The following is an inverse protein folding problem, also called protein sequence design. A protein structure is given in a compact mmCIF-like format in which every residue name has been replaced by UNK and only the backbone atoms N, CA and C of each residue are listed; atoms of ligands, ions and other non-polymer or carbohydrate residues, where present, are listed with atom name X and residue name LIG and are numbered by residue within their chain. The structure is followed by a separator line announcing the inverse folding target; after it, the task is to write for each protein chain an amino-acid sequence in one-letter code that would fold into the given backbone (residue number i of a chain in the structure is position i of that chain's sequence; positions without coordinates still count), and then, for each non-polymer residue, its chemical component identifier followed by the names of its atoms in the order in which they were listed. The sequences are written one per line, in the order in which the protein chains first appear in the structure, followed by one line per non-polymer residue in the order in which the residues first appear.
data_IF_127418805447
#
_entry.id   IF_127418805447
#
_cell.length_a   1.000
_cell.length_b   1.000
_cell.length_c   1.000
_cell.angle_alpha   90.00
_cell.angle_beta   90.00
_cell.angle_gamma   90.00
#
_symmetry.space_group_name_H-M   'P 1'
#
loop_
_entity.id
_entity.type
_entity.pdbx_description
1 polymer ?
#
# COMPACT_ATOMS: atom_id res chain seq x y z
N UNK A 1 -5.50 14.98 -15.42
CA UNK A 1 -5.04 15.97 -14.72
C UNK A 1 -4.61 15.62 -13.66
N UNK A 2 -2.68 15.84 -13.79
CA UNK A 2 -2.25 15.37 -11.97
C UNK A 2 -2.26 16.78 -11.46
N UNK A 3 -3.17 16.34 -10.25
CA UNK A 3 -3.33 17.77 -9.77
C UNK A 3 -1.44 17.86 -8.98
N UNK A 4 -0.95 18.91 -8.44
CA UNK A 4 -0.02 19.48 -7.60
C UNK A 4 -0.66 19.32 -6.36
N UNK A 5 -1.00 18.26 -5.18
CA UNK A 5 -1.20 18.56 -4.17
C UNK A 5 -0.35 18.78 -3.16
N UNK A 6 -0.48 19.60 -2.01
CA UNK A 6 0.62 19.31 -1.26
C UNK A 6 0.66 18.58 -0.09
N UNK A 7 1.57 18.24 0.55
CA UNK A 7 1.42 16.94 1.63
C UNK A 7 0.80 17.10 2.88
N UNK A 8 0.29 16.14 3.74
CA UNK A 8 0.25 15.96 5.13
C UNK A 8 1.40 17.15 5.77
N UNK A 9 2.93 16.63 5.80
CA UNK A 9 3.40 17.52 6.15
C UNK A 9 3.70 19.17 5.91
N UNK A 10 3.63 19.53 4.40
CA UNK A 10 2.99 21.14 4.83
C UNK A 10 1.87 21.44 5.64
N UNK A 11 0.88 20.55 5.21
CA UNK A 11 -0.47 20.94 6.02
C UNK A 11 0.36 21.50 7.86
N UNK A 12 0.41 20.77 8.39
CA UNK A 12 0.48 20.47 9.63
C UNK A 12 1.85 21.72 9.84
N UNK A 13 3.24 21.88 9.28
CA UNK A 13 4.27 22.52 9.16
C UNK A 13 3.52 24.12 8.92
N UNK A 14 2.26 24.68 8.45
CA UNK A 14 2.08 25.82 7.67
C UNK A 14 0.81 26.23 8.68
N UNK A 15 -0.19 25.29 9.85
CA UNK A 15 -1.08 25.48 10.84
C UNK A 15 -0.64 26.50 11.60
N UNK A 16 -1.16 27.43 12.05
CA UNK A 16 -0.74 28.21 13.14
C UNK A 16 0.12 29.34 12.56
N UNK A 17 1.14 28.97 11.42
CA UNK A 17 2.10 30.12 10.74
C UNK A 17 1.17 31.06 9.58
N UNK A 18 1.37 29.99 8.20
CA UNK A 18 1.09 30.39 7.65
C UNK A 18 -0.26 30.32 7.03
N UNK A 19 -1.13 29.11 7.47
CA UNK A 19 -2.43 28.80 7.59
C UNK A 19 -2.98 29.20 9.00
N UNK A 20 -4.15 30.78 8.89
CA UNK A 20 -4.44 31.05 10.50
C UNK A 20 -5.45 29.28 10.59
N UNK A 21 -5.40 28.97 11.71
CA UNK A 21 -6.40 28.25 12.69
C UNK A 21 -7.53 28.16 12.29
N UNK A 22 -8.37 29.24 12.42
CA UNK A 22 -8.87 30.07 11.56
C UNK A 22 -10.08 30.04 10.49
N UNK A 23 -9.17 29.69 9.55
CA UNK A 23 -9.61 29.81 7.61
C UNK A 23 -10.39 28.85 7.75
N UNK A 24 -11.47 28.85 7.36
CA UNK A 24 -12.36 28.66 6.83
C UNK A 24 -11.62 27.62 5.55
N UNK A 25 -12.38 26.08 5.91
CA UNK A 25 -11.49 25.24 4.69
C UNK A 25 -12.71 24.05 4.41
N UNK A 26 -12.67 23.36 2.96
CA UNK A 26 -13.01 21.89 2.71
C UNK A 26 -12.05 20.99 2.89
N UNK A 27 -13.07 20.32 3.52
CA UNK A 27 -12.37 19.30 4.09
C UNK A 27 -13.17 17.96 2.99
N UNK A 28 -12.56 17.54 2.09
CA UNK A 28 -13.06 16.48 1.76
C UNK A 28 -12.41 14.85 2.08
N UNK A 29 -13.54 13.73 2.21
CA UNK A 29 -13.52 12.37 2.31
C UNK A 29 -13.21 11.45 1.31
N UNK A 30 -11.96 10.96 0.37
CA UNK A 30 -12.56 9.92 -0.81
C UNK A 30 -12.34 8.82 -0.31
N UNK A 31 -13.12 8.14 -1.17
CA UNK A 31 -13.13 6.44 -0.31
C UNK A 31 -11.94 5.90 -1.59
N UNK A 32 -12.22 4.65 -1.31
CA UNK A 32 -10.82 3.65 -2.31
C UNK A 32 -11.51 3.95 -3.36
N UNK A 33 -10.83 3.83 -4.64
CA UNK A 33 -10.70 3.51 -5.79
C UNK A 33 -10.39 4.41 -6.77
N UNK A 34 -10.67 4.24 -8.37
CA UNK A 34 -10.18 5.42 -9.22
C UNK A 34 -10.65 6.18 -9.75
N UNK A 35 -9.83 7.58 -9.40
CA UNK A 35 -10.59 8.89 -10.09
C UNK A 35 -10.43 9.07 -11.60
N UNK A 36 -12.21 9.20 -11.90
CA UNK A 36 -12.25 9.61 -13.05
C UNK A 36 -12.73 10.44 -13.50
N UNK A 37 -12.85 10.58 -15.12
CA UNK A 37 -14.10 11.94 -15.23
C UNK A 37 -15.00 10.74 -16.76
N UNK A 38 -16.16 11.73 -17.09
CA UNK A 38 -17.23 11.23 -17.52
C UNK A 38 -17.26 12.22 -17.80
N UNK A 39 -17.09 12.63 -19.60
CA UNK A 39 -18.08 13.79 -20.08
C UNK A 39 -18.65 13.04 -22.00
N UNK A 40 -19.22 13.97 -22.41
CA UNK A 40 -19.94 13.94 -23.70
C UNK A 40 -19.05 14.80 -24.86
N UNK A 41 -18.74 13.81 -25.50
CA UNK A 41 -17.89 14.60 -26.59
C UNK A 41 -18.33 14.19 -28.31
N UNK A 42 -19.28 15.38 -28.47
CA UNK A 42 -19.90 15.17 -29.92
C UNK A 42 -20.90 13.95 -29.96
N UNK A 43 -21.59 14.29 -28.81
CA UNK A 43 -22.97 12.79 -29.08
C UNK A 43 -21.74 11.70 -28.02
N UNK A 44 -20.57 10.93 -28.17
CA UNK A 44 -20.45 10.24 -27.51
C UNK A 44 -19.35 10.21 -26.02
N UNK A 45 -20.08 9.28 -25.49
CA UNK A 45 -19.86 9.63 -24.12
C UNK A 45 -17.83 8.77 -24.10
N UNK A 46 -17.23 9.83 -23.14
CA UNK A 46 -15.88 9.19 -23.08
C UNK A 46 -15.63 9.29 -21.34
N UNK A 47 -14.91 8.41 -20.99
CA UNK A 47 -14.55 7.95 -19.73
C UNK A 47 -12.74 8.41 -19.70
N UNK A 48 -12.50 8.95 -18.78
CA UNK A 48 -11.05 9.47 -18.74
C UNK A 48 -10.33 8.79 -17.45
N UNK A 49 -9.71 7.78 -17.20
CA UNK A 49 -8.50 7.48 -16.08
C UNK A 49 -7.15 7.60 -16.09
N UNK A 50 -6.60 9.14 -15.45
CA UNK A 50 -5.63 9.31 -16.05
C UNK A 50 -4.95 9.28 -17.55
N UNK A 51 -4.04 8.69 -17.47
CA UNK A 51 -3.77 8.62 -19.89
C UNK A 51 -5.01 7.56 -20.26
N UNK A 52 -5.36 7.00 -19.39
CA UNK A 52 -6.46 5.76 -20.37
C UNK A 52 -7.73 6.63 -20.68
N UNK A 53 -7.94 6.58 -22.03
CA UNK A 53 -9.46 6.79 -22.82
C UNK A 53 -10.27 5.59 -23.13
N UNK A 54 -11.33 5.83 -22.83
CA UNK A 54 -12.33 4.97 -23.27
C UNK A 54 -13.50 5.59 -23.96
N UNK A 55 -13.87 5.09 -25.25
CA UNK A 55 -14.82 5.70 -25.48
C UNK A 55 -16.14 4.91 -26.12
N UNK A 56 -17.42 5.75 -25.87
CA UNK A 56 -18.52 5.00 -26.27
C UNK A 56 -18.66 3.46 -25.07
N UNK A 57 -18.41 4.37 -23.99
CA UNK A 57 -18.62 2.61 -23.69
C UNK A 57 -19.57 2.33 -22.51
N UNK A 58 -20.90 1.63 -22.38
CA UNK A 58 -21.71 0.90 -21.64
C UNK A 58 -21.92 1.98 -20.13
N UNK A 59 -20.55 1.83 -19.24
CA UNK A 59 -20.67 2.49 -18.62
C UNK A 59 -20.62 3.99 -18.26
N UNK A 60 -19.70 4.86 -18.87
CA UNK A 60 -20.32 6.28 -19.62
C UNK A 60 -21.66 6.70 -19.86
N UNK A 61 -21.82 6.01 -20.93
CA UNK A 61 -23.73 5.74 -21.45
C UNK A 61 -24.39 5.99 -20.14
N UNK A 62 -24.50 5.41 -19.47
CA UNK A 62 -25.01 4.55 -18.08
C UNK A 62 -25.39 5.89 -17.07
N UNK A 63 -23.59 6.89 -16.74
CA UNK A 63 -23.48 7.54 -15.83
C UNK A 63 -24.29 8.95 -16.57
N UNK A 64 -24.01 8.95 -17.88
CA UNK A 64 -24.32 10.59 -18.62
C UNK A 64 -25.84 10.25 -18.56
N UNK A 65 -26.37 9.12 -19.06
CA UNK A 65 -27.94 9.03 -19.33
C UNK A 65 -28.52 9.44 -17.82
N UNK A 66 -27.66 8.86 -16.82
CA UNK A 66 -28.07 9.24 -15.17
C UNK A 66 -27.68 10.89 -14.51
N UNK A 67 -27.40 11.60 -15.58
CA UNK A 67 -26.98 13.18 -15.36
C UNK A 67 -25.77 12.91 -14.19
N UNK A 68 -25.05 12.13 -14.53
CA UNK A 68 -23.90 11.76 -13.98
C UNK A 68 -22.64 12.31 -14.99
N UNK A 69 -21.98 13.73 -15.03
CA UNK A 69 -20.93 14.35 -15.56
C UNK A 69 -19.72 14.62 -15.34
N UNK A 70 -18.93 14.58 -15.33
CA UNK A 70 -17.74 14.97 -14.60
C UNK A 70 -16.87 13.94 -13.71
N UNK A 71 -15.92 14.59 -12.56
CA UNK A 71 -15.31 13.88 -11.80
C UNK A 71 -16.20 12.51 -11.25
N UNK A 72 -15.41 11.68 -10.84
CA UNK A 72 -16.38 10.31 -9.94
C UNK A 72 -14.97 9.19 -9.24
N UNK A 73 -15.38 9.01 -8.19
CA UNK A 73 -14.30 7.34 -8.04
C UNK A 73 -14.78 6.42 -8.09
N UNK A 74 -14.27 5.34 -8.78
CA UNK A 74 -14.77 4.18 -9.45
C UNK A 74 -14.43 2.97 -8.59
N UNK A 75 -14.60 2.05 -7.47
CA UNK A 75 -14.49 0.88 -7.16
C UNK A 75 -15.26 -0.12 -7.74
N UNK A 76 -14.55 -1.07 -7.68
CA UNK A 76 -15.26 -2.77 -7.49
C UNK A 76 -15.03 -3.59 -6.55
N UNK A 77 -15.97 -4.02 -5.83
CA UNK A 77 -15.62 -5.54 -5.10
C UNK A 77 -14.94 -6.18 -5.41
N UNK A 78 -15.12 -6.69 -6.73
CA UNK A 78 -14.05 -7.60 -7.01
C UNK A 78 -12.58 -7.75 -6.89
N UNK A 79 -12.18 -6.20 -7.27
CA UNK A 79 -10.63 -5.87 -7.55
C UNK A 79 -10.35 -5.43 -6.15
N UNK A 80 -8.92 -5.81 -5.85
CA UNK A 80 -7.97 -5.26 -4.60
C UNK A 80 -8.46 -3.82 -4.90
N UNK A 81 -7.94 -2.52 -3.67
CA UNK A 81 -8.08 -1.47 -4.57
C UNK A 81 -7.16 -0.49 -5.06
N UNK A 82 -5.96 -1.37 -4.88
CA UNK A 82 -4.69 -0.62 -6.09
C UNK A 82 -4.60 -1.42 -7.44
N UNK A 83 -5.31 -2.21 -7.50
CA UNK A 83 -5.35 -2.59 -8.66
C UNK A 83 -6.73 -2.57 -9.94
N UNK A 84 -7.79 -1.66 -8.93
CA UNK A 84 -8.88 -1.24 -9.40
C UNK A 84 -8.45 -0.10 -10.45
N UNK A 85 -7.95 0.50 -11.34
CA UNK A 85 -7.47 1.81 -12.04
C UNK A 85 -7.26 0.28 -13.14
N UNK A 86 -6.22 -0.45 -13.17
CA UNK A 86 -5.81 -1.74 -14.01
C UNK A 86 -6.75 -2.78 -14.50
N UNK A 87 -7.88 -2.94 -13.57
CA UNK A 87 -9.14 -3.49 -13.51
C UNK A 87 -10.21 -3.13 -15.04
N UNK A 88 -10.50 -1.89 -13.97
CA UNK A 88 -11.22 -1.02 -14.90
C UNK A 88 -11.00 -0.63 -16.16
N UNK A 89 -9.54 -0.44 -16.90
CA UNK A 89 -8.85 -0.26 -17.96
C UNK A 89 -9.08 -1.66 -18.86
N UNK A 90 -8.59 -2.67 -18.48
CA UNK A 90 -8.84 -3.69 -18.85
C UNK A 90 -10.64 -4.38 -19.32
N UNK A 91 -11.12 -4.29 -18.07
CA UNK A 91 -12.60 -4.19 -18.69
C UNK A 91 -13.04 -3.69 -19.10
N UNK A 92 -13.13 -1.99 -19.18
CA UNK A 92 -13.43 -1.42 -20.39
C UNK A 92 -13.08 -1.91 -21.35
N UNK A 93 -11.37 -2.05 -21.90
CA UNK A 93 -11.54 -2.66 -23.32
C UNK A 93 -12.17 -3.94 -23.83
N UNK A 94 -12.84 -4.33 -22.72
CA UNK A 94 -13.56 -5.54 -23.60
C UNK A 94 -15.07 -5.14 -23.84
N UNK A 95 -15.32 -3.28 -23.67
CA UNK A 95 -16.26 -3.50 -24.42
C UNK A 95 -18.03 -4.19 -23.41
N UNK A 96 -17.98 -3.65 -22.36
CA UNK A 96 -19.07 -4.73 -21.48
C UNK A 96 -20.15 -4.49 -21.77
N UNK A 97 -20.75 -4.79 -22.14
CA UNK A 97 -22.81 -4.96 -22.21
C UNK A 97 -23.47 -4.70 -21.15
N UNK A 98 -24.60 -4.16 -21.03
CA UNK A 98 -25.93 -4.07 -20.01
C UNK A 98 -26.06 -4.59 -18.91
N UNK A 99 -25.67 -6.37 -19.57
CA UNK A 99 -26.16 -7.39 -18.45
C UNK A 99 -24.55 -8.03 -18.03
N UNK A 100 -23.14 -7.68 -17.91
CA UNK A 100 -22.16 -8.06 -17.96
C UNK A 100 -21.77 -7.93 -16.09
N UNK A 101 -22.13 -9.31 -15.87
CA UNK A 101 -22.56 -9.50 -14.12
C UNK A 101 -21.12 -8.98 -13.15
N UNK A 102 -20.18 -8.07 -13.87
CA UNK A 102 -19.37 -7.23 -13.40
C UNK A 102 -19.52 -5.83 -12.87
N UNK A 103 -20.50 -5.25 -13.81
CA UNK A 103 -21.34 -3.91 -13.67
C UNK A 103 -22.03 -3.95 -11.57
N UNK A 104 -22.36 -5.46 -11.92
CA UNK A 104 -23.09 -5.07 -10.64
C UNK A 104 -21.98 -5.09 -9.38
N UNK A 105 -21.02 -5.46 -9.63
CA UNK A 105 -19.65 -4.86 -8.81
C UNK A 105 -19.22 -4.06 -8.44
N UNK A 106 -19.62 -2.84 -9.18
CA UNK A 106 -19.16 -1.45 -9.29
C UNK A 106 -19.93 -0.76 -8.01
N UNK A 107 -19.16 -0.09 -7.78
CA UNK A 107 -19.25 1.35 -6.97
C UNK A 107 -19.16 2.79 -7.67
N UNK A 108 -19.36 3.50 -7.30
CA UNK A 108 -19.78 4.83 -8.14
C UNK A 108 -19.57 6.18 -6.82
N UNK A 109 -18.41 7.01 -6.79
CA UNK A 109 -18.84 8.00 -5.70
C UNK A 109 -18.93 9.28 -7.13
N UNK A 110 -19.56 10.16 -6.49
CA UNK A 110 -19.90 11.32 -7.27
C UNK A 110 -19.33 12.33 -6.21
N UNK A 111 -19.28 13.30 -6.86
CA UNK A 111 -18.97 14.65 -5.94
C UNK A 111 -19.87 15.81 -6.22
N UNK A 112 -20.99 15.53 -4.96
CA UNK A 112 -22.31 16.38 -4.70
C UNK A 112 -23.45 15.95 -6.34
N UNK A 113 -23.48 15.64 -6.91
CA UNK A 113 -24.09 14.93 -8.38
C UNK A 113 -25.18 13.27 -7.75
N UNK A 114 -26.34 13.78 -7.93
CA UNK A 114 -27.40 13.08 -7.47
C UNK A 114 -27.13 12.25 -8.81
N UNK A 115 -27.58 10.84 -9.06
CA UNK A 115 -28.31 10.35 -9.72
C UNK A 115 -30.03 10.74 -10.50
N UNK A 116 -30.06 10.98 -11.39
CA UNK A 116 -31.54 11.17 -11.48
C UNK A 116 -32.25 9.75 -12.39
N UNK A 117 -31.71 8.34 -12.73
CA UNK A 117 -32.13 7.80 -12.65
C UNK A 117 -31.62 6.48 -11.61
N UNK A 118 -32.40 5.62 -11.53
CA UNK A 118 -31.54 4.12 -10.79
C UNK A 118 -30.65 3.07 -11.94
N UNK A 119 -29.24 3.07 -11.43
CA UNK A 119 -28.53 2.28 -11.76
C UNK A 119 -28.29 1.09 -11.53
N UNK A 120 -28.24 0.02 -11.91
CA UNK A 120 -27.75 -1.09 -11.79
C UNK A 120 -26.55 -1.25 -10.98
N UNK A 121 -25.71 -0.29 -10.12
CA UNK A 121 -24.67 -0.24 -8.99
C UNK A 121 -25.39 0.72 -7.97
N UNK A 122 -24.11 0.25 -6.87
CA UNK A 122 -24.33 1.38 -6.17
C UNK A 122 -24.02 3.03 -6.03
N UNK A 123 -24.37 4.27 -6.03
CA UNK A 123 -24.34 5.67 -6.49
C UNK A 123 -24.10 6.11 -4.94
N UNK A 124 -22.83 6.76 -4.89
CA UNK A 124 -22.63 7.38 -3.30
C UNK A 124 -22.66 9.02 -3.56
N UNK A 125 -23.09 9.87 -2.86
CA UNK A 125 -22.51 11.26 -3.07
C UNK A 125 -21.55 11.55 -2.11
N UNK A 126 -20.70 11.67 -2.17
CA UNK A 126 -19.85 12.85 -1.29
C UNK A 126 -19.95 14.42 -1.33
N UNK A 127 -19.98 15.00 -0.48
CA UNK A 127 -20.05 16.48 -0.12
C UNK A 127 -18.81 16.95 0.62
N UNK A 128 -18.21 18.10 -0.01
CA UNK A 128 -17.21 19.07 1.05
C UNK A 128 -18.17 19.31 2.61
N UNK A 129 -16.63 18.81 3.49
CA UNK A 129 -16.92 19.12 5.31
C UNK A 129 -16.56 20.98 5.25
N UNK A 130 -17.27 21.56 5.31
CA UNK A 130 -16.49 22.97 5.29
C UNK A 130 -16.43 22.99 7.16
N UNK A 131 -14.73 23.23 7.68
CA UNK A 131 -14.80 23.00 8.49
C UNK A 131 -13.40 24.71 8.79
N UNK A 132 -12.77 25.11 10.30
CA UNK A 132 -11.89 25.86 10.28
C UNK A 132 -10.71 24.88 10.03
N UNK A 133 -9.57 25.62 9.78
CA UNK A 133 -8.48 25.06 9.38
C UNK A 133 -7.88 23.80 11.05
N UNK A 134 -7.88 24.41 11.93
CA UNK A 134 -7.43 23.49 13.60
C UNK A 134 -8.22 22.37 13.43
N UNK A 135 -9.20 22.04 12.87
CA UNK A 135 -10.27 21.16 13.10
C UNK A 135 -10.05 20.06 12.28
N UNK A 136 -9.21 20.28 11.16
CA UNK A 136 -8.77 19.18 10.05
C UNK A 136 -8.18 18.06 10.69
N UNK A 137 -7.10 18.54 11.58
CA UNK A 137 -6.06 17.03 11.98
C UNK A 137 -7.09 16.16 12.69
N UNK A 138 -7.42 16.50 13.83
CA UNK A 138 -8.65 15.64 14.54
C UNK A 138 -9.80 15.20 13.99
N UNK A 139 -10.64 15.65 12.62
CA UNK A 139 -11.58 14.74 11.91
C UNK A 139 -10.72 13.91 11.23
N UNK A 140 -9.78 13.89 10.69
CA UNK A 140 -8.77 13.12 9.55
C UNK A 140 -8.51 12.12 10.58
N UNK A 141 -7.76 12.35 11.88
CA UNK A 141 -7.74 10.98 12.83
C UNK A 141 -8.66 10.21 13.10
N UNK A 142 -9.81 10.92 13.56
CA UNK A 142 -11.40 10.31 13.40
C UNK A 142 -11.37 9.62 12.69
N UNK A 143 -12.21 9.87 11.46
CA UNK A 143 -12.15 9.62 10.33
C UNK A 143 -11.55 8.03 9.69
N UNK A 144 -10.16 8.18 9.89
CA UNK A 144 -8.91 7.27 9.42
C UNK A 144 -9.63 6.36 10.04
N UNK A 145 -10.20 5.91 11.33
CA UNK A 145 -10.86 4.81 11.80
C UNK A 145 -11.55 3.63 10.77
N UNK A 146 -12.08 4.37 9.89
CA UNK A 146 -13.15 3.96 8.84
C UNK A 146 -11.79 3.31 7.28
N UNK A 147 -11.82 2.15 7.51
CA UNK A 147 -10.88 1.39 6.82
C UNK A 147 -11.08 1.89 5.00
N UNK A 148 -12.34 2.61 4.98
CA UNK A 148 -12.79 3.02 3.26
C UNK A 148 -12.50 3.99 2.55
N UNK A 149 -12.35 4.38 3.87
CA UNK A 149 -11.35 5.92 3.23
C UNK A 149 -10.18 5.78 3.07
N UNK A 150 -9.99 6.23 1.71
CA UNK A 150 -8.14 6.19 1.30
C UNK A 150 -7.43 7.92 1.19
N UNK A 151 -7.90 8.68 0.96
CA UNK A 151 -7.56 9.73 1.27
C UNK A 151 -8.18 11.08 1.81
N UNK A 152 -7.38 11.78 2.18
CA UNK A 152 -8.39 13.33 2.43
C UNK A 152 -7.84 14.94 1.61
N UNK A 153 -8.99 14.97 0.85
CA UNK A 153 -8.17 16.31 0.38
C UNK A 153 -8.90 17.65 0.79
N UNK A 154 -7.88 18.14 1.25
CA UNK A 154 -8.11 19.66 1.65
C UNK A 154 -7.68 21.11 0.68
N UNK A 155 -9.07 21.64 0.71
CA UNK A 155 -9.24 22.90 -0.12
C UNK A 155 -9.20 24.09 0.50
N UNK A 156 -8.39 24.87 0.17
CA UNK A 156 -7.98 26.53 0.51
C UNK A 156 -9.07 27.11 -0.51
N UNK A 157 -9.40 28.53 0.22
CA UNK A 157 -10.06 29.35 -0.55
C UNK A 157 -9.04 30.34 -1.57
N UNK A 158 -7.49 29.90 -1.62
CA UNK A 158 -6.44 30.45 -2.19
C UNK A 158 -6.61 29.77 -3.72
N UNK A 159 -7.04 28.64 -3.14
CA UNK A 159 -6.74 27.63 -4.89
C UNK A 159 -5.70 26.51 -3.92
N UNK A 160 -4.87 26.85 -3.16
CA UNK A 160 -4.00 25.65 -2.65
C UNK A 160 -4.79 24.12 -2.25
N UNK A 161 -4.38 23.09 -2.20
CA UNK A 161 -5.22 21.92 -2.06
C UNK A 161 -4.03 20.46 -1.67
N UNK A 162 -4.44 20.42 -0.43
CA UNK A 162 -3.50 19.56 0.30
C UNK A 162 -3.95 18.15 -0.03
N UNK A 163 -3.25 16.66 0.44
CA UNK A 163 -2.98 15.54 0.20
C UNK A 163 -2.91 15.14 1.74
N UNK A 164 -3.68 14.51 2.28
CA UNK A 164 -3.55 13.80 3.73
C UNK A 164 -4.27 12.55 3.84
N UNK A 165 -2.98 11.57 4.07
CA UNK A 165 -3.22 10.33 3.71
C UNK A 165 -3.70 9.94 5.40
N UNK A 166 -4.33 8.78 5.67
CA UNK A 166 -5.35 8.31 6.91
C UNK A 166 -4.31 7.88 7.97
N UNK A 167 -4.64 8.42 9.03
CA UNK A 167 -3.79 7.64 9.95
C UNK A 167 -4.26 6.38 10.80
N UNK A 168 -3.58 5.20 10.98
CA UNK A 168 -4.39 4.15 11.31
C UNK A 168 -3.94 3.42 12.57
N UNK A 169 -3.54 2.66 12.92
CA UNK A 169 -3.31 1.82 14.47
C UNK A 169 -3.29 0.29 14.08
N UNK A 170 -2.31 -0.48 14.07
CA UNK A 170 -2.20 -1.87 14.55
C UNK A 170 -1.51 -2.58 15.51
N UNK A 171 -2.10 -3.23 16.65
CA UNK A 171 -0.80 -3.61 17.45
C UNK A 171 -0.08 -5.20 17.09
N UNK A 172 0.98 -5.05 17.37
CA UNK A 172 1.97 -5.83 16.53
C UNK A 172 2.93 -6.61 17.93
N UNK A 173 3.70 -7.42 17.69
CA UNK A 173 4.86 -7.99 18.29
C UNK A 173 6.18 -7.82 17.25
N UNK A 174 7.52 -7.21 17.97
CA UNK A 174 8.62 -7.08 17.46
C UNK A 174 9.37 -8.65 17.84
N UNK A 175 9.69 -9.22 16.10
CA UNK A 175 9.76 -10.38 16.56
C UNK A 175 11.79 -10.28 16.15
N UNK A 176 12.09 -8.94 15.37
CA UNK A 176 13.64 -9.00 15.20
C UNK A 176 13.56 -7.40 15.45
N UNK A 177 15.06 -7.10 14.90
CA UNK A 177 15.41 -6.23 14.37
C UNK A 177 16.67 -5.96 13.54
N UNK A 178 16.61 -5.23 12.37
CA UNK A 178 17.64 -5.10 11.48
C UNK A 178 17.94 -3.91 10.92
N UNK A 179 19.30 -3.57 10.51
CA UNK A 179 19.55 -2.40 9.88
C UNK A 179 18.76 -1.41 9.36
N UNK A 180 17.60 -2.46 8.38
CA UNK A 180 16.42 -1.61 7.92
C UNK A 180 15.10 -1.27 8.68
N UNK A 181 15.10 -1.54 9.94
CA UNK A 181 13.98 -1.67 10.70
C UNK A 181 13.58 -3.15 11.21
N UNK A 182 12.58 -2.56 11.98
CA UNK A 182 11.79 -3.92 13.25
C UNK A 182 11.12 -5.06 11.92
N UNK A 183 11.02 -6.27 12.29
CA UNK A 183 10.07 -7.05 12.08
C UNK A 183 9.11 -7.54 12.71
N UNK A 184 7.74 -7.14 12.44
CA UNK A 184 6.83 -7.25 13.49
C UNK A 184 5.49 -8.21 13.02
N UNK A 185 4.87 -8.66 13.50
CA UNK A 185 3.76 -9.64 13.51
C UNK A 185 2.52 -8.82 14.23
N UNK A 186 1.46 -8.53 13.17
CA UNK A 186 0.22 -8.26 13.84
C UNK A 186 -0.66 -8.98 14.25
N UNK A 187 -0.89 -8.98 15.19
CA UNK A 187 -2.07 -9.69 16.60
C UNK A 187 -3.05 -9.88 15.77
N UNK A 188 -3.80 -8.88 14.81
CA UNK A 188 -5.52 -9.52 14.49
C UNK A 188 -5.30 -10.32 13.24
N UNK A 189 -4.23 -10.00 12.52
CA UNK A 189 -3.90 -10.93 11.31
C UNK A 189 -2.93 -12.00 11.07
N UNK A 190 -1.64 -11.97 12.42
CA UNK A 190 -0.40 -12.62 11.95
C UNK A 190 0.28 -12.22 11.12
N UNK A 191 0.07 -11.07 10.07
CA UNK A 191 0.94 -10.70 8.98
C UNK A 191 1.89 -10.04 9.62
N UNK A 192 3.33 -10.93 8.88
CA UNK A 192 4.59 -10.24 9.02
C UNK A 192 5.16 -9.22 8.31
N UNK A 193 6.22 -8.15 8.36
CA UNK A 193 6.18 -6.63 7.44
C UNK A 193 7.17 -6.38 8.34
N UNK A 194 7.94 -5.78 7.70
CA UNK A 194 9.19 -4.65 8.09
C UNK A 194 8.53 -3.61 8.17
N UNK A 195 8.94 -2.55 9.78
CA UNK A 195 8.31 -1.09 9.70
C UNK A 195 10.04 -0.37 10.03
N UNK A 196 10.17 0.86 8.40
CA UNK A 196 11.38 0.70 8.47
C UNK A 196 11.96 1.68 8.94
N UNK A 197 10.66 2.24 10.12
CA UNK A 197 11.15 3.96 10.76
C UNK A 197 10.17 4.10 12.07
N UNK A 198 10.97 4.86 12.71
CA UNK A 198 10.82 4.99 14.20
C UNK A 198 10.13 6.09 15.12
N UNK A 199 9.30 6.37 15.64
CA UNK A 199 8.54 7.81 16.04
C UNK A 199 9.56 8.24 17.14
N UNK A 200 10.21 9.51 16.70
CA UNK A 200 10.65 9.94 17.81
C UNK A 200 10.52 9.78 19.07
N UNK A 201 9.26 9.92 20.04
CA UNK A 201 8.94 9.86 21.21
C UNK A 201 9.43 8.47 21.51
N UNK A 202 9.45 7.45 20.70
CA UNK A 202 9.67 6.01 20.87
C UNK A 202 11.60 6.09 21.05
N UNK A 203 12.26 6.88 20.57
CA UNK A 203 13.64 7.01 20.47
C UNK A 203 14.28 7.75 21.26
N UNK A 204 13.37 8.89 22.06
CA UNK A 204 13.54 9.12 22.73
C UNK A 204 13.10 8.49 24.19
N UNK A 205 12.14 7.43 24.40
CA UNK A 205 12.12 6.85 25.57
C UNK A 205 12.54 5.55 25.59
N UNK A 206 13.54 5.06 24.60
CA UNK A 206 14.92 4.41 24.31
C UNK A 206 16.22 5.02 25.19
N UNK A 207 16.74 6.58 24.28
CA UNK A 207 17.36 7.12 25.12
C UNK A 207 17.65 7.25 26.96
N UNK A 208 16.14 7.62 27.16
CA UNK A 208 15.97 7.59 28.70
C UNK A 208 16.33 6.61 29.45
N UNK A 209 15.69 5.53 28.94
CA UNK A 209 15.53 3.76 29.58
C UNK A 209 16.66 3.44 29.24
N UNK A 210 17.96 3.88 28.49
CA UNK A 210 19.31 3.48 28.45
C UNK A 210 19.25 2.19 27.82
N UNK A 211 18.16 1.69 27.03
CA UNK A 211 17.97 0.35 26.63
C UNK A 211 18.16 0.62 25.04
N UNK A 212 18.45 -0.18 24.07
CA UNK A 212 18.97 -0.20 22.56
C UNK A 212 17.58 -0.48 22.00
N UNK A 213 17.29 -0.26 20.15
CA UNK A 213 16.46 -1.00 19.59
C UNK A 213 16.18 -1.99 19.81
N UNK A 214 17.09 -3.07 19.91
CA UNK A 214 17.38 -4.50 19.97
C UNK A 214 16.48 -4.89 21.40
N UNK A 215 16.31 -4.32 22.16
CA UNK A 215 15.64 -4.38 23.29
C UNK A 215 14.31 -4.83 23.31
N UNK A 216 13.46 -4.20 22.44
CA UNK A 216 12.19 -4.03 22.13
C UNK A 216 11.88 -5.63 21.46
N UNK A 217 12.42 -6.41 21.33
CA UNK A 217 12.31 -7.72 20.47
C UNK A 217 11.18 -8.27 21.76
N UNK A 218 10.43 -9.11 21.11
CA UNK A 218 9.48 -9.75 21.65
C UNK A 218 8.59 -8.84 22.55
N UNK A 219 8.63 -7.32 22.29
CA UNK A 219 7.56 -6.50 23.14
C UNK A 219 6.40 -6.17 22.16
N UNK A 220 5.56 -5.68 22.99
CA UNK A 220 3.94 -5.48 22.32
C UNK A 220 4.13 -3.74 21.74
N UNK A 221 4.19 -3.75 20.52
CA UNK A 221 4.06 -2.67 19.82
C UNK A 221 2.68 -1.98 19.22
N UNK A 222 2.34 -0.32 19.15
CA UNK A 222 1.33 0.40 18.17
C UNK A 222 2.52 0.21 17.07
N UNK A 223 1.36 -0.25 15.67
CA UNK A 223 2.09 0.69 14.31
C UNK A 223 1.32 1.18 14.00
N UNK A 224 1.88 2.57 13.59
CA UNK A 224 0.93 3.55 12.94
C UNK A 224 1.20 3.14 11.32
N UNK A 225 0.10 3.09 10.29
CA UNK A 225 -0.10 2.90 9.37
C UNK A 225 -0.77 3.48 8.18
N UNK A 226 -1.15 3.40 7.08
CA UNK A 226 -1.54 4.78 6.03
C UNK A 226 -2.74 4.02 5.83
N UNK A 227 -2.50 3.12 4.73
CA UNK A 227 -3.32 1.57 4.26
C UNK A 227 -3.08 0.28 4.31
N UNK A 228 -3.71 -0.64 4.62
CA UNK A 228 -3.48 -2.14 4.24
C UNK A 228 -3.90 -2.43 2.80
N UNK A 229 -3.43 -2.99 2.41
CA UNK A 229 -4.11 -3.64 1.62
C UNK A 229 -4.10 -5.46 1.30
N UNK A 230 -5.52 -5.52 0.99
CA UNK A 230 -5.82 -7.09 1.45
C UNK A 230 -5.30 -7.64 0.41
N UNK A 231 -4.69 -9.39 0.21
CA UNK A 231 -3.94 -9.77 -0.51
C UNK A 231 -2.38 -10.76 0.07
N UNK A 232 -2.18 -11.83 -0.93
CA UNK A 232 -0.70 -12.64 -0.21
C UNK A 232 0.37 -11.32 -1.02
N UNK A 233 0.23 -10.51 -0.37
CA UNK A 233 1.94 -9.46 -0.57
C UNK A 233 3.05 -9.86 0.14
N UNK A 234 4.20 -9.55 -0.30
CA UNK A 234 5.33 -8.97 0.19
C UNK A 234 5.59 -8.14 1.46
N UNK A 235 4.65 -7.06 0.88
CA UNK A 235 4.01 -6.14 2.07
C UNK A 235 2.84 -5.86 1.91
N UNK A 236 1.78 -5.91 2.92
CA UNK A 236 0.59 -5.41 2.92
C UNK A 236 0.10 -3.96 3.62
N UNK A 237 0.87 -3.76 4.56
CA UNK A 237 0.96 -2.09 5.20
C UNK A 237 1.62 -0.99 4.34
N UNK A 238 1.08 0.34 4.12
CA UNK A 238 2.19 1.28 3.48
C UNK A 238 2.17 2.23 4.48
N UNK A 239 2.90 2.59 4.25
CA UNK A 239 3.95 3.68 5.38
C UNK A 239 3.72 3.46 6.71
N UNK A 240 4.37 2.15 7.42
CA UNK A 240 4.41 1.66 8.61
C UNK A 240 5.64 2.45 8.92
N UNK A 241 5.17 2.73 10.85
CA UNK A 241 5.62 3.44 11.47
C UNK A 241 5.40 2.78 13.24
N UNK A 242 6.85 2.73 13.06
CA UNK A 242 6.61 2.29 14.80
C UNK A 242 6.40 3.88 15.88
N UNK A 243 4.97 3.42 16.55
CA UNK A 243 4.57 4.60 16.98
C UNK A 243 4.06 4.56 18.49
N UNK A 244 4.39 3.05 19.21
CA UNK A 244 4.41 3.04 20.50
C UNK A 244 5.15 1.70 21.08
N UNK A 245 5.75 1.83 22.31
CA UNK A 245 6.10 0.98 22.85
C UNK A 245 5.85 0.79 24.32
N UNK A 246 4.45 -0.38 24.03
CA UNK A 246 3.73 -0.02 25.56
C UNK A 246 4.61 -0.10 26.73
N UNK A 247 5.45 -1.56 27.13
CA UNK A 247 5.99 -1.03 27.89
C UNK A 247 7.42 -0.33 28.44
N UNK A 248 7.69 0.34 27.58
CA UNK A 248 8.69 1.45 27.43
C UNK A 248 8.16 2.61 27.99
N UNK A 249 7.09 3.05 27.93
CA UNK A 249 5.61 3.96 28.57
C UNK A 249 5.70 3.59 30.10
N UNK A 250 4.95 2.30 30.29
CA UNK A 250 5.03 2.42 31.60
C UNK A 250 5.73 2.70 33.11
N UNK A 251 6.98 2.37 31.79
CA UNK A 251 8.59 3.09 32.67
C UNK A 251 8.12 4.68 33.22
N UNK A 252 7.35 5.11 32.63
CA UNK A 252 7.22 6.69 32.61
C UNK A 252 5.97 7.22 32.63
N UNK A 253 5.10 7.40 33.84
CA UNK A 253 4.05 8.07 34.22
C UNK A 253 4.21 9.31 34.43
N UNK A 254 4.64 10.03 33.31
CA UNK A 254 5.13 11.19 32.62
C UNK A 254 4.57 11.85 31.76
N UNK A 255 2.92 12.36 31.99
CA UNK A 255 2.45 13.48 30.70
C UNK A 255 2.59 12.96 29.62
N UNK A 256 0.85 13.03 29.13
CA UNK A 256 -0.27 12.93 27.91
C UNK A 256 0.55 13.92 27.36
N UNK A 257 1.87 13.63 26.45
CA UNK A 257 1.95 14.66 25.72
C UNK A 257 0.97 14.47 24.02
N UNK A 258 0.64 15.40 23.60
CA UNK A 258 0.24 15.39 22.10
C UNK A 258 0.36 14.30 21.16
N UNK A 259 -0.36 13.51 20.36
CA UNK A 259 0.08 12.67 19.80
C UNK A 259 0.68 13.19 18.66
N UNK A 260 2.68 12.74 18.32
CA UNK A 260 3.06 13.81 17.27
C UNK A 260 2.70 12.91 15.92
N UNK A 261 2.94 14.02 15.41
CA UNK A 261 2.90 13.73 13.88
C UNK A 261 3.68 12.99 13.37
N UNK A 262 3.29 12.48 11.81
CA UNK A 262 4.12 11.31 11.03
C UNK A 262 6.09 12.02 10.42
N UNK A 263 5.78 13.08 11.42
CA UNK A 263 6.67 14.92 11.06
C UNK A 263 8.00 14.47 11.43
N UNK A 264 8.03 13.37 12.93
CA UNK A 264 8.87 13.13 13.51
C UNK A 264 9.69 11.78 13.55
N UNK A 265 9.64 11.65 12.69
CA UNK A 265 10.21 9.89 12.41
C UNK A 265 11.55 10.20 12.03
N UNK A 266 12.38 8.76 12.82
CA UNK A 266 13.62 8.45 12.16
C UNK A 266 13.65 7.02 11.36
N UNK A 267 14.12 7.33 10.17
CA UNK A 267 14.33 6.27 9.11
C UNK A 267 15.37 5.45 9.76
N UNK A 268 15.40 3.99 9.59
CA UNK A 268 16.29 3.36 9.46
C UNK A 268 16.98 3.24 8.15
N UNK A 269 18.11 2.16 7.68
CA UNK A 269 18.68 2.28 6.27
C UNK A 269 17.61 2.27 5.38
N UNK A 270 17.51 3.21 4.39
CA UNK A 270 16.66 3.22 2.85
C UNK A 270 16.71 1.75 2.59
N UNK A 271 16.25 1.36 2.46
CA UNK A 271 16.31 0.41 1.70
C UNK A 271 16.26 0.59 -0.07
N UNK A 272 17.17 0.17 -0.91
CA UNK A 272 17.42 0.83 -2.38
C UNK A 272 15.99 1.43 -3.01
N UNK A 273 15.90 2.64 -3.23
CA UNK A 273 14.59 3.08 -3.95
C UNK A 273 14.25 2.61 -5.42
N UNK A 274 13.57 2.14 -5.91
CA UNK A 274 12.83 1.38 -6.54
C UNK A 274 12.21 2.64 -7.83
N UNK A 275 12.24 2.18 -9.25
CA UNK A 275 11.68 2.59 -10.15
C UNK A 275 10.23 2.50 -10.49
N UNK A 276 9.53 3.58 -10.81
CA UNK A 276 7.60 3.62 -10.66
C UNK A 276 7.06 2.57 -11.25
N UNK A 277 7.39 1.71 -11.87
CA UNK A 277 6.36 0.30 -11.97
C UNK A 277 6.57 -1.21 -10.89
N UNK A 278 5.67 -1.57 -11.25
CA UNK A 278 5.03 -2.60 -10.41
C UNK A 278 5.90 -3.71 -10.70
N UNK A 279 6.15 -4.59 -10.07
CA UNK A 279 6.76 -6.28 -10.64
C UNK A 279 5.09 -6.71 -10.53
N UNK A 280 5.36 -7.99 -10.77
CA UNK A 280 3.92 -8.51 -11.22
C UNK A 280 4.06 -9.73 -11.29
N UNK A 281 3.40 -11.10 -10.95
CA UNK A 281 3.81 -12.90 -11.17
C UNK A 281 3.11 -12.89 -12.55
N UNK A 282 2.42 -12.20 -13.39
CA UNK A 282 2.17 -12.00 -14.47
C UNK A 282 3.29 -11.37 -15.62
N UNK A 283 3.89 -10.50 -14.94
CA UNK A 283 5.09 -9.92 -16.11
C UNK A 283 6.32 -11.07 -15.18
N UNK A 284 6.35 -11.52 -14.50
CA UNK A 284 7.48 -12.57 -14.24
C UNK A 284 7.31 -13.70 -14.80
N UNK A 285 6.11 -14.17 -15.17
CA UNK A 285 5.42 -16.01 -15.67
C UNK A 285 5.94 -15.31 -17.25
N UNK A 286 6.82 -14.16 -17.87
CA UNK A 286 7.02 -14.17 -19.51
C UNK A 286 8.19 -13.97 -18.97
N UNK A 287 9.03 -14.08 -17.68
CA UNK A 287 10.34 -14.00 -17.86
C UNK A 287 11.59 -14.95 -18.76
N UNK A 288 12.19 -14.78 -19.27
CA UNK A 288 13.37 -15.61 -19.49
C UNK A 288 14.46 -16.00 -18.42
N UNK A 289 15.11 -16.46 -17.75
CA UNK A 289 16.05 -17.08 -17.22
C UNK A 289 17.23 -17.16 -17.87
N UNK A 290 18.68 -16.23 -16.85
CA UNK A 290 19.47 -16.75 -17.49
C UNK A 290 20.81 -16.84 -16.04
N UNK A 291 21.68 -17.52 -16.22
CA UNK A 291 22.68 -17.48 -15.22
C UNK A 291 23.47 -16.53 -15.37
N UNK A 292 23.82 -15.69 -14.46
CA UNK A 292 25.46 -14.68 -14.61
C UNK A 292 25.79 -15.20 -13.72
N UNK A 293 27.39 -14.63 -13.73
CA UNK A 293 28.47 -13.86 -12.94
C UNK A 293 27.57 -13.67 -11.76
N UNK A 294 26.79 -12.89 -11.64
CA UNK A 294 26.48 -12.22 -10.09
C UNK A 294 25.32 -12.88 -9.48
N UNK A 295 24.70 -13.90 -10.14
CA UNK A 295 23.82 -14.32 -8.92
C UNK A 295 22.68 -15.06 -11.01
N UNK A 296 21.32 -15.22 -10.40
CA UNK A 296 19.80 -15.83 -11.28
C UNK A 296 19.38 -14.22 -12.25
N UNK A 297 19.54 -13.84 -13.19
CA UNK A 297 18.40 -13.02 -13.40
C UNK A 297 17.32 -13.44 -14.08
N UNK A 298 15.92 -12.87 -14.04
CA UNK A 298 14.95 -13.09 -14.87
C UNK A 298 14.70 -11.45 -15.60
N UNK A 299 14.66 -11.70 -16.91
CA UNK A 299 14.36 -10.74 -17.84
C UNK A 299 13.51 -10.84 -18.61
N UNK A 300 12.67 -9.50 -19.20
CA UNK A 300 11.97 -9.48 -20.24
C UNK A 300 12.08 -9.77 -21.41
N UNK A 301 11.84 -11.07 -22.03
CA UNK A 301 11.82 -11.24 -23.32
C UNK A 301 11.95 -10.12 -24.36
N UNK A 302 12.66 -9.87 -25.43
CA UNK A 302 12.41 -8.78 -26.35
C UNK A 302 12.94 -7.62 -26.15
N UNK A 303 13.29 -6.67 -24.43
CA UNK A 303 13.58 -6.11 -24.47
C UNK A 303 14.99 -5.90 -23.57
N UNK A 304 15.05 -7.29 -23.09
CA UNK A 304 16.80 -7.38 -22.20
C UNK A 304 16.69 -5.96 -20.76
N UNK A 305 15.31 -6.11 -20.36
CA UNK A 305 14.86 -5.45 -18.67
C UNK A 305 14.82 -6.67 -18.07
N UNK A 306 15.56 -6.52 -17.13
CA UNK A 306 16.21 -7.02 -15.54
C UNK A 306 14.71 -6.90 -14.76
N UNK A 307 13.94 -7.67 -14.35
CA UNK A 307 12.48 -7.91 -14.12
C UNK A 307 13.13 -8.23 -12.61
N UNK A 308 14.07 -8.75 -12.41
CA UNK A 308 14.33 -9.12 -10.72
C UNK A 308 15.57 -10.03 -11.04
N UNK A 309 16.28 -9.91 -9.87
CA UNK A 309 18.15 -10.96 -9.28
C UNK A 309 17.96 -11.64 -8.12
N UNK A 310 18.54 -12.53 -8.48
CA UNK A 310 18.62 -13.52 -7.36
C UNK A 310 20.10 -13.58 -7.26
N UNK A 311 20.42 -13.41 -5.81
CA UNK A 311 22.44 -13.28 -5.32
C UNK A 311 22.51 -14.21 -4.64
N UNK A 312 23.70 -14.64 -4.83
CA UNK A 312 23.85 -15.68 -3.45
C UNK A 312 24.56 -15.04 -2.22
N UNK A 313 23.85 -13.86 -1.84
CA UNK A 313 24.14 -13.17 -0.57
C UNK A 313 22.48 -12.96 0.37
N UNK A 314 23.06 -12.97 1.28
CA UNK A 314 21.68 -12.80 2.04
C UNK A 314 21.92 -11.68 3.25
N UNK A 315 20.75 -11.10 3.45
CA UNK A 315 21.09 -9.68 4.70
C UNK A 315 19.28 -9.86 4.93
N UNK A 316 19.43 -9.69 6.49
CA UNK A 316 18.43 -9.43 7.73
C UNK A 316 17.81 -8.33 7.33
N UNK A 317 16.18 -8.36 7.01
CA UNK A 317 15.78 -7.14 7.11
C UNK A 317 15.29 -6.97 5.26
N UNK A 318 15.70 -7.74 4.49
CA UNK A 318 15.77 -7.94 2.95
C UNK A 318 15.15 -9.15 2.52
N UNK A 319 14.13 -9.29 1.36
CA UNK A 319 13.60 -10.49 0.79
C UNK A 319 14.76 -11.61 0.45
N UNK A 320 14.20 -12.40 0.72
CA UNK A 320 15.16 -13.79 0.45
C UNK A 320 14.12 -14.91 -0.93
N UNK A 321 14.76 -15.53 -1.57
CA UNK A 321 14.01 -16.69 -2.28
C UNK A 321 15.21 -17.48 -1.27
N UNK A 322 14.13 -19.09 -1.30
CA UNK A 322 14.76 -20.43 -0.73
C UNK A 322 14.90 -21.11 -1.97
N UNK A 323 16.39 -21.27 -2.57
CA UNK A 323 16.70 -22.40 -3.56
C UNK A 323 16.85 -23.59 -3.18
N UNK A 324 16.24 -24.67 -3.79
CA UNK A 324 16.77 -26.03 -3.47
C UNK A 324 17.56 -26.64 -4.70
N UNK A 325 18.88 -27.12 -4.52
CA UNK A 325 19.30 -28.21 -6.18
C UNK A 325 20.04 -29.58 -4.95
N UNK A 326 19.30 -30.72 -5.28
CA UNK A 326 19.70 -31.87 -5.17
C UNK A 326 19.20 -31.74 -3.63
N UNK A 327 19.97 -32.19 -2.74
CA UNK A 327 19.50 -32.01 -1.22
C UNK A 327 20.01 -30.89 -0.22
N UNK A 328 20.36 -29.56 -0.97
CA UNK A 328 20.89 -28.68 -0.56
C UNK A 328 19.89 -27.19 -0.43
N UNK A 329 19.80 -26.49 0.67
CA UNK A 329 18.84 -25.93 0.73
C UNK A 329 19.53 -24.05 0.42
N UNK A 330 19.89 -23.68 0.00
CA UNK A 330 20.50 -22.38 -0.30
C UNK A 330 18.95 -20.80 0.00
N UNK A 331 19.65 -19.67 0.60
CA UNK A 331 19.22 -18.96 0.50
C UNK A 331 19.66 -17.87 -0.01
N UNK A 332 19.11 -17.06 -1.41
CA UNK A 332 19.61 -16.47 -2.15
C UNK A 332 18.97 -14.86 -2.15
N UNK A 333 19.27 -13.51 -2.01
CA UNK A 333 18.77 -12.06 -1.97
C UNK A 333 17.77 -12.09 -3.70
N UNK A 334 16.50 -11.70 -3.50
CA UNK A 334 16.04 -11.36 -3.65
C UNK A 334 15.67 -9.51 -3.95
N UNK A 335 16.33 -9.11 -5.51
CA UNK A 335 16.33 -8.03 -5.67
C UNK A 335 15.78 -7.44 -7.05
N UNK A 336 15.02 -6.12 -7.04
CA UNK A 336 14.17 -4.98 -8.57
C UNK A 336 14.26 -4.12 -8.14
N UNK A 337 14.52 -3.42 -9.35
CA UNK A 337 14.19 -1.73 -10.34
C UNK A 337 12.68 -1.98 -10.14
N UNK A 338 11.86 -2.92 -9.65
CA UNK A 338 10.39 -2.75 -9.84
C UNK A 338 9.60 -2.42 -8.43
N UNK A 339 8.55 -1.91 -8.28
CA UNK A 339 8.34 -2.13 -7.07
C UNK A 339 7.23 -3.36 -6.48
N UNK A 340 8.04 -4.21 -5.43
CA UNK A 340 7.80 -5.20 -5.34
C UNK A 340 6.60 -5.30 -3.60
N UNK A 341 5.81 -4.38 -3.56
CA UNK A 341 4.70 -4.62 -2.82
C UNK A 341 3.78 -5.05 -3.17
N UNK A 342 3.52 -4.87 -4.73
CA UNK A 342 2.30 -5.78 -5.37
C UNK A 342 2.70 -7.32 -5.23
N UNK A 343 4.01 -7.67 -5.36
CA UNK A 343 4.21 -8.96 -5.79
C UNK A 343 3.95 -10.21 -4.74
N UNK A 344 3.10 -11.06 -5.18
CA UNK A 344 2.38 -12.56 -4.25
C UNK A 344 3.61 -13.43 -4.91
N UNK A 345 4.15 -13.37 -3.39
CA UNK A 345 5.27 -14.22 -3.37
C UNK A 345 5.04 -15.91 -3.87
N UNK A 346 3.63 -16.54 -3.26
CA UNK A 346 3.29 -17.78 -3.89
C UNK A 346 2.99 -18.00 -5.43
N UNK A 347 2.57 -16.92 -6.19
CA UNK A 347 2.40 -16.43 -7.55
C UNK A 347 3.47 -16.19 -8.35
N UNK A 348 4.31 -15.89 -7.39
CA UNK A 348 5.70 -15.62 -8.38
C UNK A 348 6.56 -16.59 -8.20
N UNK A 349 6.56 -17.17 -7.19
CA UNK A 349 7.07 -18.59 -7.39
C UNK A 349 6.88 -19.69 -8.35
N UNK A 350 5.13 -19.96 -8.29
CA UNK A 350 4.37 -20.77 -9.34
C UNK A 350 4.76 -20.54 -10.63
N UNK A 351 5.11 -19.09 -11.16
CA UNK A 351 5.32 -18.46 -12.60
C UNK A 351 6.95 -18.93 -13.16
N UNK A 352 7.48 -18.91 -12.15
CA UNK A 352 9.30 -18.62 -12.37
C UNK A 352 9.75 -19.77 -11.61
N UNK A 353 9.31 -20.98 -11.12
CA UNK A 353 10.03 -21.95 -10.82
C UNK A 353 10.41 -23.15 -11.61
N UNK A 354 9.51 -22.88 -13.20
CA UNK A 354 9.81 -23.96 -14.16
C UNK A 354 10.93 -23.54 -14.82
N UNK A 355 10.84 -22.10 -15.28
CA UNK A 355 11.90 -21.74 -16.08
C UNK A 355 13.33 -21.46 -15.66
N UNK A 356 13.10 -21.09 -14.06
CA UNK A 356 14.17 -21.45 -13.43
C UNK A 356 14.89 -22.60 -13.48
N UNK A 357 14.41 -23.71 -12.74
CA UNK A 357 14.05 -25.13 -13.07
C UNK A 357 15.47 -25.32 -14.12
N UNK A 358 14.50 -24.92 -15.37
CA UNK A 358 15.15 -25.55 -16.53
C UNK A 358 16.60 -25.13 -17.06
N UNK A 359 16.56 -23.58 -16.51
CA UNK A 359 17.94 -23.09 -17.07
C UNK A 359 19.19 -22.96 -16.07
N UNK A 360 18.82 -23.36 -14.72
CA UNK A 360 19.69 -23.29 -13.78
C UNK A 360 19.71 -24.67 -12.95
N UNK A 361 18.84 -25.66 -12.92
CA UNK A 361 18.78 -26.72 -11.96
C UNK A 361 18.51 -26.70 -10.45
N UNK A 362 18.23 -25.17 -10.36
CA UNK A 362 17.98 -24.49 -9.08
C UNK A 362 16.61 -24.81 -9.29
N UNK A 363 15.45 -25.55 -7.76
CA UNK A 363 13.96 -25.37 -7.64
C UNK A 363 13.79 -24.22 -6.53
N UNK A 364 13.14 -23.07 -6.98
CA UNK A 364 12.48 -22.29 -5.78
C UNK A 364 11.25 -22.30 -5.73
N UNK A 365 11.69 -22.47 -3.83
CA UNK A 365 10.66 -23.08 -3.03
C UNK A 365 9.69 -21.60 -2.40
N UNK A 366 10.64 -20.73 -1.96
CA UNK A 366 10.04 -19.82 -1.25
C UNK A 366 10.15 -18.25 -1.70
N UNK A 367 10.05 -17.05 -1.39
CA UNK A 367 10.35 -15.69 -1.46
C UNK A 367 9.63 -15.22 -0.15
N UNK A 368 10.47 -14.74 0.41
CA UNK A 368 9.93 -13.86 1.70
C UNK A 368 10.68 -12.93 2.46
N UNK A 369 10.50 -12.48 3.63
CA UNK A 369 11.66 -11.61 4.38
C UNK A 369 12.00 -12.27 5.28
N UNK A 370 13.84 -12.15 5.21
CA UNK A 370 14.39 -12.69 5.87
C UNK A 370 14.62 -11.78 7.52
N UNK A 371 14.57 -12.61 8.31
CA UNK A 371 15.05 -11.97 9.55
C UNK A 371 15.55 -13.74 10.50
N UNK A 372 16.22 -13.20 11.57
CA UNK A 372 16.21 -13.85 12.72
C UNK A 372 15.72 -13.38 13.79
N UNK A 373 14.98 -15.09 14.89
CA UNK A 373 14.78 -14.26 16.30
C UNK A 373 15.45 -15.48 17.17
N UNK A 374 15.65 -15.27 18.35
CA UNK A 374 16.21 -16.19 19.13
C UNK A 374 16.24 -17.97 18.99
N UNK A 375 14.99 -18.35 18.39
CA UNK A 375 14.72 -19.36 18.17
C UNK A 375 15.41 -20.32 16.40
N UNK A 376 15.83 -19.14 15.78
CA UNK A 376 16.75 -19.53 14.53
C UNK A 376 16.31 -18.25 13.20
N UNK A 377 17.21 -18.75 12.59
CA UNK A 377 16.74 -17.77 11.03
C UNK A 377 15.24 -17.93 10.49
N UNK A 378 14.47 -17.07 9.94
CA UNK A 378 13.40 -17.26 9.48
C UNK A 378 13.01 -16.44 7.69
N UNK A 379 12.48 -17.29 7.00
CA UNK A 379 11.79 -16.23 5.75
C UNK A 379 10.50 -16.69 6.22
N UNK A 380 9.94 -15.04 5.93
CA UNK A 380 8.71 -14.77 6.19
C UNK A 380 7.91 -14.65 4.54
N UNK A 381 7.03 -15.40 4.97
CA UNK A 381 5.61 -15.43 3.82
C UNK A 381 4.15 -15.71 5.24
N UNK A 382 3.00 -14.91 4.11
CA UNK A 382 1.90 -14.46 4.93
C UNK A 382 1.71 -15.89 5.10
N UNK A 383 1.88 -17.27 4.50
CA UNK A 383 2.00 -18.47 4.57
C UNK A 383 1.53 -19.41 6.06
N UNK A 384 2.26 -19.08 7.33
CA UNK A 384 2.00 -19.43 8.40
C UNK A 384 1.15 -18.84 9.20
N UNK A 385 0.62 -17.97 9.28
CA UNK A 385 -0.36 -17.62 9.74
C UNK A 385 -2.24 -18.14 9.70
N UNK A 386 -2.16 -18.74 8.93
CA UNK A 386 -3.48 -19.43 8.71
C UNK A 386 -3.46 -20.88 8.64
N UNK A 387 -2.33 -21.35 8.89
CA UNK A 387 -2.19 -22.75 8.92
C UNK A 387 -2.25 -22.88 10.28
N UNK A 388 -1.88 -22.67 11.55
CA UNK A 388 -1.61 -22.69 12.65
C UNK A 388 -2.73 -22.89 14.01
N UNK A 389 -4.13 -22.38 13.11
CA UNK A 389 -5.31 -21.97 13.59
C UNK A 389 -6.10 -23.19 13.39
N UNK A 390 -5.65 -24.23 12.41
CA UNK A 390 -6.53 -25.64 11.92
C UNK A 390 -5.88 -26.54 12.81
N UNK A 391 -4.84 -27.10 14.10
CA UNK A 391 -4.45 -27.80 14.84
C UNK A 391 -4.58 -27.08 15.93
N UNK A 392 -5.06 -26.53 16.83
CA UNK A 392 -5.12 -26.49 18.21
C UNK A 392 -6.53 -26.73 18.86
#
# INVERSE_FOLDING_TARGET
MIRDYLKKTDWSNRIGNIIPENEPVELWVYPHGCVCSVMQVDGISVIKNGHYTAVNTTLGNMLLDAGIEGEFILYSTEAIPQNTSRWLTWWLSNQPGPDDEKISTIQVTTFGIVPKKTLPFQVTVIRPQLMRAIDVTPTVMTKSRDRRVSIFIVKRSNGEAYELEPSRRVEATILSYTDYGYIVRTSPDNAIFRVPRIARRVLDALNRARVTAKDLCGQRVTIQYTMKTDGLRLSSYKSPLLLRAHNLEEINDGEQSDVPSYENQYPFNYAPSVKSGSLTPTRCSRASIRLTENGIEGYEDGTNTVLFTLKPTTEEGLYVAALSKGDGLELWGFESDFAIDSLNPKAFVRCVSDNLFQQTGYTLDTLGLYYSTPEGAWVGDRSLASAATAVA
#
